data_IF_945863422308
#
_entry.id   IF_945863422308
#
_cell.length_a   1.000
_cell.length_b   1.000
_cell.length_c   1.000
_cell.angle_alpha   90.00
_cell.angle_beta   90.00
_cell.angle_gamma   90.00
#
_symmetry.space_group_name_H-M   'P 1'
#
loop_
_entity.id
_entity.type
_entity.pdbx_description
1 polymer ?
#
# COMPACT_ATOMS: atom_id res chain seq x y z
N UNK A 1 19.07 -9.83 -26.29
CA UNK A 1 17.94 -10.76 -26.15
C UNK A 1 18.10 -11.26 -24.48
N UNK A 2 17.03 -10.54 -23.70
CA UNK A 2 16.43 -10.62 -22.43
C UNK A 2 15.16 -10.17 -22.67
N UNK A 3 14.06 -10.76 -23.34
CA UNK A 3 12.45 -10.24 -23.02
C UNK A 3 12.66 -9.91 -21.56
N UNK A 4 12.73 -9.13 -20.93
CA UNK A 4 12.24 -8.05 -19.74
C UNK A 4 10.19 -8.47 -20.06
N UNK A 5 10.11 -9.73 -19.54
CA UNK A 5 8.44 -10.17 -19.62
C UNK A 5 8.20 -9.42 -18.46
N UNK A 6 7.20 -8.08 -18.21
CA UNK A 6 6.52 -7.36 -17.22
C UNK A 6 6.47 -9.08 -15.76
N UNK A 7 6.86 -8.34 -14.70
CA UNK A 7 6.17 -9.22 -13.44
C UNK A 7 4.97 -9.18 -13.79
N UNK A 8 4.25 -8.91 -14.29
CA UNK A 8 2.89 -8.28 -14.63
C UNK A 8 2.06 -8.86 -15.88
N UNK A 9 3.14 -9.66 -16.78
CA UNK A 9 2.64 -10.21 -17.89
C UNK A 9 1.43 -11.65 -17.82
N UNK A 10 1.39 -11.90 -15.97
CA UNK A 10 0.45 -13.13 -16.40
C UNK A 10 -0.62 -12.42 -15.03
N UNK A 11 -1.26 -11.91 -15.30
CA UNK A 11 -2.58 -11.37 -14.88
C UNK A 11 -3.37 -12.59 -15.20
N UNK A 12 -3.82 -13.45 -14.94
CA UNK A 12 -4.63 -14.55 -14.77
C UNK A 12 -6.45 -13.46 -15.04
N UNK A 13 -6.75 -14.03 -16.34
CA UNK A 13 -7.74 -13.33 -16.71
C UNK A 13 -9.06 -13.25 -15.69
N UNK A 14 -9.27 -11.96 -14.74
CA UNK A 14 -10.16 -12.37 -14.24
C UNK A 14 -9.89 -10.84 -12.67
N UNK A 15 -8.53 -10.92 -12.41
CA UNK A 15 -7.69 -9.89 -11.50
C UNK A 15 -7.82 -8.42 -11.72
N UNK A 16 -8.38 -7.58 -10.84
CA UNK A 16 -8.48 -6.14 -11.43
C UNK A 16 -6.73 -6.25 -11.68
N UNK A 17 -6.70 -4.85 -12.27
CA UNK A 17 -5.77 -4.47 -13.24
C UNK A 17 -5.26 -3.35 -12.00
N UNK A 18 -3.62 -3.69 -11.82
CA UNK A 18 -2.87 -2.39 -10.42
C UNK A 18 -3.35 -0.97 -10.71
N UNK A 19 -4.18 -0.45 -11.38
CA UNK A 19 -4.75 0.82 -11.59
C UNK A 19 -6.00 1.28 -10.94
N UNK A 20 -6.29 0.13 -10.71
CA UNK A 20 -7.84 0.11 -10.46
C UNK A 20 -7.74 0.38 -8.08
N UNK A 21 -6.43 -0.16 -7.75
CA UNK A 21 -6.15 0.15 -6.34
C UNK A 21 -5.04 1.52 -6.05
N UNK A 22 -5.30 1.98 -5.26
CA UNK A 22 -4.90 3.18 -4.38
C UNK A 22 -3.77 2.50 -3.19
N UNK A 23 -2.62 2.83 -3.03
CA UNK A 23 -1.64 2.38 -2.11
C UNK A 23 -1.28 4.01 -0.85
N UNK A 24 -1.69 3.81 -0.29
CA UNK A 24 -1.43 5.14 0.75
C UNK A 24 0.40 4.56 1.38
N UNK A 25 1.44 5.59 0.98
CA UNK A 25 2.80 5.48 1.60
C UNK A 25 2.82 6.61 2.74
N UNK A 26 3.42 6.37 3.79
CA UNK A 26 3.47 6.94 4.75
C UNK A 26 4.76 6.43 5.41
N UNK A 27 5.31 7.88 5.31
CA UNK A 27 7.19 7.97 6.05
C UNK A 27 7.32 9.52 6.21
N UNK A 28 8.43 9.77 6.99
CA UNK A 28 8.55 11.11 6.80
C UNK A 28 9.93 11.60 6.44
N UNK A 29 10.45 10.50 5.80
CA UNK A 29 11.24 10.70 4.34
C UNK A 29 10.99 10.69 3.32
N UNK A 30 11.56 12.01 2.61
CA UNK A 30 10.46 12.24 1.42
C UNK A 30 11.41 11.43 -0.07
N UNK A 31 12.74 11.01 0.51
CA UNK A 31 13.52 10.20 -0.72
C UNK A 31 12.77 8.41 -0.01
N UNK A 32 12.53 8.11 0.95
CA UNK A 32 11.67 6.90 0.97
C UNK A 32 9.97 6.64 0.91
N UNK A 33 9.15 8.01 0.53
CA UNK A 33 8.01 7.99 -0.10
C UNK A 33 7.95 8.19 -1.64
N UNK A 34 9.61 8.73 -1.96
CA UNK A 34 9.76 8.95 -3.53
C UNK A 34 10.24 7.56 -4.16
N UNK A 35 10.93 6.80 -3.54
CA UNK A 35 10.88 5.06 -3.60
C UNK A 35 10.03 4.34 -3.85
N UNK A 36 8.97 4.13 -2.77
CA UNK A 36 8.15 3.57 -3.03
C UNK A 36 6.95 4.19 -3.79
N UNK A 37 6.80 5.11 -4.03
CA UNK A 37 5.85 5.82 -5.36
C UNK A 37 6.32 5.90 -6.55
N UNK A 38 8.15 5.52 -7.15
CA UNK A 38 8.29 5.02 -8.20
C UNK A 38 8.22 3.55 -8.52
N UNK A 39 8.45 2.81 -7.65
CA UNK A 39 8.19 1.69 -7.73
C UNK A 39 7.32 0.68 -7.66
N UNK A 40 6.14 1.36 -6.58
CA UNK A 40 4.75 0.69 -7.03
C UNK A 40 3.75 1.44 -8.30
N UNK A 41 3.85 3.13 -8.49
CA UNK A 41 3.59 3.30 -9.85
C UNK A 41 4.12 3.02 -11.11
N UNK A 42 5.44 2.59 -11.06
CA UNK A 42 5.81 2.12 -12.18
C UNK A 42 5.19 0.60 -12.52
N UNK A 43 4.62 -0.37 -11.45
CA UNK A 43 3.54 -1.45 -11.06
C UNK A 43 2.41 -1.09 -11.49
N UNK A 44 1.80 -0.17 -11.88
CA UNK A 44 0.19 0.56 -11.97
C UNK A 44 -0.17 0.69 -11.16
N UNK A 45 0.41 0.93 -10.15
CA UNK A 45 -0.90 1.35 -8.75
C UNK A 45 -0.81 2.87 -8.40
N UNK A 46 -2.10 3.24 -7.92
CA UNK A 46 -2.33 4.95 -7.67
C UNK A 46 -1.58 4.92 -6.52
N UNK A 47 -0.56 6.08 -6.54
CA UNK A 47 -0.28 6.67 -5.00
C UNK A 47 -0.62 7.41 -4.57
N UNK A 48 -0.90 7.64 -3.04
CA UNK A 48 -1.03 8.59 -2.06
C UNK A 48 0.15 8.80 -1.29
N UNK A 49 0.40 9.59 -0.93
CA UNK A 49 1.46 9.75 0.16
C UNK A 49 1.12 11.05 1.54
N UNK A 50 1.78 10.54 2.62
CA UNK A 50 1.92 11.17 4.09
C UNK A 50 2.85 11.30 4.58
N UNK A 51 3.49 12.52 5.28
CA UNK A 51 4.48 12.67 6.08
C UNK A 51 4.44 12.17 7.21
N UNK A 52 3.16 11.67 7.81
CA UNK A 52 3.20 11.71 9.48
C UNK A 52 1.73 11.06 9.44
N UNK A 53 1.81 9.86 10.38
CA UNK A 53 0.55 9.19 10.80
C UNK A 53 -0.68 9.83 11.14
N UNK A 54 -0.57 11.28 11.28
CA UNK A 54 -1.82 12.04 11.63
C UNK A 54 -2.02 13.03 10.36
N UNK A 55 -1.51 13.08 9.07
CA UNK A 55 -2.19 13.12 7.60
C UNK A 55 -2.58 11.76 7.16
N UNK A 56 -1.79 10.95 7.53
CA UNK A 56 -2.08 9.52 7.09
C UNK A 56 -3.72 9.23 7.33
N UNK A 57 -4.14 9.11 8.62
CA UNK A 57 -5.68 9.27 9.22
C UNK A 57 -6.26 10.12 8.36
N UNK A 58 -6.10 11.32 8.32
CA UNK A 58 -7.16 12.48 7.71
C UNK A 58 -7.16 11.82 5.99
N UNK A 59 -5.96 11.48 5.17
CA UNK A 59 -6.43 11.25 4.15
C UNK A 59 -7.14 9.39 3.97
N UNK A 60 -6.45 8.55 4.64
CA UNK A 60 -7.41 7.30 4.69
C UNK A 60 -9.54 7.48 5.04
N UNK A 61 -9.73 8.80 5.78
CA UNK A 61 -10.88 8.74 5.98
C UNK A 61 -11.88 9.73 4.79
N UNK A 62 -10.82 10.37 3.92
CA UNK A 62 -11.18 11.01 2.75
C UNK A 62 -10.92 10.01 1.20
N UNK A 63 -11.98 11.18 0.32
CA UNK A 63 -12.31 10.37 -0.70
C UNK A 63 -10.92 10.80 -1.73
N UNK A 64 -9.90 9.97 -2.66
CA UNK A 64 -10.53 8.79 -2.72
C UNK A 64 -9.75 7.68 -1.81
N UNK A 65 -10.48 6.94 -1.32
CA UNK A 65 -9.26 5.97 0.14
C UNK A 65 -8.86 5.19 -0.36
N UNK A 66 -7.76 4.49 0.11
CA UNK A 66 -6.73 3.46 -0.27
C UNK A 66 -7.30 2.30 0.21
N UNK A 67 -6.69 1.58 -0.53
CA UNK A 67 -6.79 -0.10 -0.49
C UNK A 67 -5.71 -0.93 -0.10
N UNK A 68 -4.70 0.15 0.48
CA UNK A 68 -3.39 -0.83 1.31
C UNK A 68 -2.84 0.51 1.76
N UNK A 69 -2.17 0.18 2.93
CA UNK A 69 -1.39 1.28 3.90
C UNK A 69 -0.19 0.36 3.39
N UNK A 70 1.34 1.30 2.97
CA UNK A 70 2.64 1.22 3.82
C UNK A 70 2.93 2.29 4.88
N UNK A 71 3.46 1.89 5.99
CA UNK A 71 3.67 2.75 6.93
C UNK A 71 5.09 2.52 7.51
N UNK A 72 6.43 3.76 7.64
CA UNK A 72 7.22 3.50 8.40
C UNK A 72 6.70 3.38 9.76
N UNK A 73 7.87 2.72 10.37
CA UNK A 73 7.43 2.76 11.90
C UNK A 73 8.44 3.43 12.79
N UNK A 74 9.04 4.46 12.42
CA UNK A 74 9.85 5.36 12.67
C UNK A 74 9.12 6.77 12.81
N UNK A 75 8.45 7.27 12.86
CA UNK A 75 8.16 8.74 12.46
C UNK A 75 8.28 9.70 13.55
N UNK A 76 8.17 10.89 14.06
CA UNK A 76 8.18 11.92 14.53
C UNK A 76 6.76 12.36 15.14
N UNK A 77 6.46 12.35 16.06
CA UNK A 77 4.82 12.65 16.35
C UNK A 77 4.09 11.41 16.64
N UNK A 78 3.50 10.98 15.89
CA UNK A 78 2.34 10.05 16.04
C UNK A 78 2.87 8.78 15.26
N UNK A 79 3.82 7.86 16.18
CA UNK A 79 4.65 6.75 15.77
C UNK A 79 3.81 5.68 15.09
N UNK A 80 4.63 4.90 14.14
CA UNK A 80 3.78 3.78 12.78
C UNK A 80 3.04 2.96 14.17
N UNK A 81 3.64 2.77 14.57
CA UNK A 81 2.87 1.60 15.69
C UNK A 81 1.60 2.41 15.97
N UNK A 82 1.64 3.52 16.59
CA UNK A 82 0.32 4.08 17.07
C UNK A 82 -0.95 4.35 15.91
N UNK A 83 0.00 4.92 14.88
CA UNK A 83 -0.93 4.68 13.19
C UNK A 83 -1.90 3.46 12.92
N UNK A 84 -1.21 2.65 13.59
CA UNK A 84 -1.45 1.30 13.03
C UNK A 84 -2.95 0.95 14.37
N UNK A 85 -2.57 1.14 15.34
CA UNK A 85 -3.94 1.31 16.11
C UNK A 85 -4.92 2.39 15.68
N UNK A 86 -4.29 3.42 15.46
CA UNK A 86 -5.78 4.02 15.37
C UNK A 86 -6.07 3.69 14.27
N UNK A 87 -5.29 3.43 13.14
CA UNK A 87 -6.25 2.87 11.77
C UNK A 87 -7.09 1.76 12.31
N UNK A 88 -6.65 1.01 12.87
CA UNK A 88 -7.79 -0.09 13.41
C UNK A 88 -8.68 0.03 14.54
N UNK A 89 -8.87 1.38 15.02
CA UNK A 89 -9.76 1.93 15.34
C UNK A 89 -10.91 2.82 14.42
N UNK A 90 -10.98 2.84 13.46
CA UNK A 90 -11.52 3.54 12.52
C UNK A 90 -12.86 2.42 11.97
N UNK A 91 -14.01 3.40 11.81
CA UNK A 91 -15.24 2.89 11.48
C UNK A 91 -14.99 1.57 10.65
N UNK A 92 -15.88 0.54 10.89
CA UNK A 92 -16.08 -1.01 10.05
C UNK A 92 -15.85 -0.47 8.74
N UNK A 93 -14.96 -1.44 7.99
CA UNK A 93 -14.68 -1.04 6.48
C UNK A 93 -13.28 -0.29 6.32
N UNK A 94 -13.02 0.61 7.03
CA UNK A 94 -11.73 1.05 7.17
C UNK A 94 -10.56 0.30 8.49
N UNK A 95 -11.18 -0.20 9.15
CA UNK A 95 -10.50 -0.84 10.10
C UNK A 95 -10.15 -2.14 9.58
N UNK A 96 -10.08 -2.61 8.69
CA UNK A 96 -9.68 -4.04 7.96
C UNK A 96 -8.89 -3.61 6.25
N UNK A 97 -8.43 -2.21 6.42
CA UNK A 97 -7.55 -1.92 5.46
C UNK A 97 -6.03 -2.57 5.36
N UNK A 98 -5.54 -3.64 4.93
CA UNK A 98 -4.20 -4.14 5.03
C UNK A 98 -3.14 -2.66 4.96
N UNK A 99 -2.43 -3.53 6.17
CA UNK A 99 -1.42 -2.17 6.67
C UNK A 99 -0.03 -3.02 6.69
N UNK A 100 1.16 -2.88 5.74
CA UNK A 100 2.45 -3.28 5.78
C UNK A 100 3.14 -2.20 6.33
N UNK A 101 3.78 -3.02 7.24
CA UNK A 101 5.04 -2.28 8.20
C UNK A 101 6.33 -2.27 7.38
N UNK A 102 7.03 -1.03 7.17
CA UNK A 102 8.68 -1.03 6.58
C UNK A 102 9.37 -0.19 7.48
N UNK A 103 10.35 -0.70 7.94
CA UNK A 103 11.03 -0.13 9.09
C UNK A 103 13.05 -0.47 8.55
N UNK A 104 13.54 0.46 8.88
CA UNK A 104 15.21 0.78 9.04
C UNK A 104 15.97 -0.15 9.80
N UNK A 105 15.27 -0.47 10.70
CA UNK A 105 15.61 -0.60 11.52
C UNK A 105 14.52 -2.19 12.07
N UNK A 106 14.62 -3.45 11.27
CA UNK A 106 13.90 -4.57 11.59
C UNK A 106 14.12 -5.52 12.57
N UNK A 107 14.05 -4.98 14.19
CA UNK A 107 14.60 -5.98 15.48
C UNK A 107 13.09 -6.55 15.20
N UNK A 108 13.25 -7.95 16.01
CA UNK A 108 12.31 -8.59 16.37
C UNK A 108 11.28 -7.86 17.67
N UNK A 109 11.75 -7.31 18.10
CA UNK A 109 10.93 -6.17 18.90
C UNK A 109 9.63 -5.34 18.43
N UNK A 110 10.38 -4.74 17.45
CA UNK A 110 9.91 -3.99 16.52
C UNK A 110 8.96 -4.57 15.56
N UNK A 111 9.38 -5.75 14.76
CA UNK A 111 8.35 -6.52 14.02
C UNK A 111 7.10 -7.11 15.01
N UNK A 112 7.36 -7.46 16.55
CA UNK A 112 6.39 -8.30 17.10
C UNK A 112 5.16 -6.79 17.74
N UNK A 113 5.79 -5.74 18.01
CA UNK A 113 4.92 -4.56 18.22
C UNK A 113 4.15 -4.02 17.22
N UNK A 114 4.54 -3.89 15.83
CA UNK A 114 3.81 -4.04 14.61
C UNK A 114 2.61 -4.94 14.42
N UNK A 115 2.99 -6.49 14.58
CA UNK A 115 1.91 -7.33 14.63
C UNK A 115 1.15 -7.14 15.66
N UNK A 116 1.12 -7.10 16.97
CA UNK A 116 0.57 -6.51 18.44
C UNK A 116 -0.40 -5.75 18.14
N UNK A 117 0.23 -4.23 16.82
CA UNK A 117 -0.39 -3.54 16.81
C UNK A 117 -1.32 -3.52 16.03
N UNK A 118 -1.73 -4.33 14.76
CA UNK A 118 -2.78 -5.41 13.77
C UNK A 118 -2.03 -4.85 12.42
N UNK A 119 -0.91 -4.94 12.28
CA UNK A 119 0.03 -5.16 10.50
C UNK A 119 -0.28 -6.52 10.78
N UNK A 120 -0.87 -6.15 9.01
CA UNK A 120 -0.80 -7.47 8.31
C UNK A 120 1.09 -7.80 7.85
N UNK A 121 1.82 -7.30 7.46
CA UNK A 121 2.80 -7.51 7.30
C UNK A 121 4.00 -6.19 7.60
N UNK A 122 5.40 -7.24 7.47
CA UNK A 122 6.08 -6.23 8.14
C UNK A 122 7.49 -6.86 6.76
N UNK A 123 8.10 -5.91 5.97
CA UNK A 123 9.12 -5.89 5.59
C UNK A 123 10.43 -4.64 5.73
N UNK A 124 11.78 -5.24 5.49
CA UNK A 124 13.03 -4.76 6.50
C UNK A 124 13.28 -4.09 5.18
N UNK A 125 13.67 -2.10 5.75
CA UNK A 125 14.43 -1.24 4.76
C UNK A 125 15.99 -2.19 4.54
N UNK A 126 16.64 -1.42 3.44
CA UNK A 126 16.09 -1.53 1.89
C UNK A 126 15.32 -2.60 1.41
N UNK A 127 14.22 -2.21 1.10
CA UNK A 127 13.05 -3.11 0.96
C UNK A 127 13.42 -3.91 -0.48
N UNK A 128 13.34 -5.26 -0.59
CA UNK A 128 13.21 -5.95 -1.85
C UNK A 128 12.22 -5.71 -2.55
N UNK A 129 12.58 -5.71 -4.07
CA UNK A 129 11.52 -4.84 -4.47
C UNK A 129 10.37 -5.89 -4.97
N UNK A 130 11.18 -7.47 -5.14
CA UNK A 130 9.85 -8.30 -5.87
C UNK A 130 9.04 -8.72 -4.56
N UNK A 131 9.86 -8.49 -3.39
CA UNK A 131 8.75 -8.95 -2.04
C UNK A 131 8.02 -7.82 -1.87
N UNK A 132 8.43 -6.57 -1.82
CA UNK A 132 7.34 -5.34 -1.90
C UNK A 132 5.57 -5.63 -2.56
N UNK A 133 6.67 -6.29 -3.65
CA UNK A 133 5.05 -6.45 -5.02
C UNK A 133 4.86 -7.45 -4.96
N UNK A 134 5.24 -8.55 -4.43
CA UNK A 134 4.72 -9.87 -3.90
C UNK A 134 3.67 -9.71 -2.84
N UNK A 135 4.11 -8.97 -2.00
CA UNK A 135 3.35 -8.92 -0.55
C UNK A 135 2.09 -7.78 -1.02
N UNK A 136 2.42 -6.38 -1.57
CA UNK A 136 1.18 -6.09 -1.89
C UNK A 136 -0.10 -6.33 -3.05
N UNK A 137 0.62 -7.58 -4.13
CA UNK A 137 -0.47 -7.87 -4.84
C UNK A 137 -1.19 -9.53 -3.87
N UNK A 138 -0.41 -9.88 -2.81
CA UNK A 138 -1.44 -10.91 -2.42
C UNK A 138 -2.37 -10.29 -1.13
N UNK A 139 -2.14 -9.01 -0.44
CA UNK A 139 -3.44 -8.53 0.25
C UNK A 139 -4.08 -7.96 -0.65
N UNK A 140 -4.04 -7.06 -2.15
CA UNK A 140 -4.81 -6.65 -2.69
C UNK A 140 -6.12 -7.62 -3.75
N UNK A 141 -5.04 -8.89 -3.91
CA UNK A 141 -6.07 -10.07 -4.61
C UNK A 141 -7.29 -10.33 -3.97
N UNK A 142 -6.99 -10.01 -2.50
CA UNK A 142 -8.34 -10.56 -2.02
C UNK A 142 -9.46 -9.09 -1.72
N UNK A 143 -9.00 -8.22 -2.28
CA UNK A 143 -10.26 -6.88 -2.33
C UNK A 143 -11.01 -6.81 -3.37
N UNK A 144 -11.88 -6.41 -3.75
CA UNK A 144 -12.64 -5.66 -4.62
C UNK A 144 -12.49 -4.85 -4.59
N UNK A 145 -11.85 -3.92 -5.86
CA UNK A 145 -11.72 -2.71 -6.31
C UNK A 145 -12.91 -1.91 -6.24
N UNK A 146 -12.66 -0.50 -6.11
CA UNK A 146 -13.54 0.66 -5.56
C UNK A 146 -14.12 0.65 -7.01
N UNK A 147 -15.68 0.87 -6.80
CA UNK A 147 -16.79 0.73 -8.53
C UNK A 147 -16.22 2.03 -9.04
N UNK A 148 -15.88 2.76 -8.55
CA UNK A 148 -15.33 4.39 -9.04
C UNK A 148 -14.46 3.97 -10.36
N UNK A 149 -13.53 3.11 -10.40
CA UNK A 149 -12.35 2.43 -11.04
C UNK A 149 -12.74 1.78 -11.67
N UNK A 150 -14.03 1.33 -12.14
CA UNK A 150 -14.33 0.47 -13.29
C UNK A 150 -14.70 1.03 -14.91
N UNK A 151 -15.32 2.45 -14.50
CA UNK A 151 -15.82 3.10 -15.52
C UNK A 151 -15.12 3.67 -16.50
N UNK A 152 -13.42 3.82 -16.51
CA UNK A 152 -12.31 4.40 -17.55
C UNK A 152 -12.55 3.45 -18.19
N UNK A 153 -12.91 1.92 -18.12
CA UNK A 153 -12.24 0.56 -19.36
C UNK A 153 -13.48 0.40 -19.97
N UNK A 154 -14.51 0.36 -20.07
CA UNK A 154 -15.68 0.87 -20.95
C UNK A 154 -15.83 1.18 -21.79
N UNK A 155 -14.96 2.84 -22.20
CA UNK A 155 -14.86 3.48 -23.06
C UNK A 155 -13.44 3.48 -23.89
N UNK A 156 -12.96 2.70 -23.82
CA UNK A 156 -11.99 2.17 -24.03
C UNK A 156 -11.92 1.00 -25.32
N UNK A 157 -12.93 -0.02 -24.86
CA UNK A 157 -13.32 -1.12 -25.53
C UNK A 157 -14.21 -0.97 -26.22
N UNK A 158 -15.04 0.33 -26.56
CA UNK A 158 -16.16 0.35 -27.26
C UNK A 158 -15.75 0.81 -28.59
N UNK A 159 -14.29 2.07 -28.46
CA UNK A 159 -13.45 2.18 -29.82
C UNK A 159 -12.38 1.63 -30.59
N UNK A 160 -12.66 0.09 -30.45
CA UNK A 160 -12.03 -0.72 -31.51
C UNK A 160 -13.21 -1.66 -32.13
#
# INVERSE_FOLDING_TARGET
MKNLSSPFAVVANGSPPPNCFTILVIDDLPENREMFARILGMAGYRIQTAVSGSEALQSIVRQPRPDLVITDVEMPGLSGVETVRQIRRLPAGLSSLPVIAASGNPDTAIKRDMIAAGADAFLAKPVDIGELLETVAEFLRRRTPPAAHRVEQQLVTSAA
#
